data_IF_852640479442
#
_entry.id   IF_852640479442
#
_cell.length_a   1.000
_cell.length_b   1.000
_cell.length_c   1.000
_cell.angle_alpha   90.00
_cell.angle_beta   90.00
_cell.angle_gamma   90.00
#
_symmetry.space_group_name_H-M   'P 1'
#
loop_
_entity.id
_entity.type
_entity.pdbx_description
1 polymer ?
#
# COMPACT_ATOMS: atom_id res chain seq x y z
N UNK A 1 16.14 -10.92 -0.16
CA UNK A 1 17.54 -10.86 -0.17
C UNK A 1 17.64 -11.98 0.45
N UNK A 2 18.18 -12.73 -0.98
CA UNK A 2 18.75 -14.16 -0.63
C UNK A 2 20.24 -14.11 -0.24
N UNK A 3 20.88 -13.06 -0.25
CA UNK A 3 22.61 -12.93 -0.06
C UNK A 3 22.50 -11.17 -0.63
N UNK A 4 24.03 -10.86 0.30
CA UNK A 4 24.82 -9.35 0.22
C UNK A 4 26.07 -9.69 -0.41
N UNK A 5 26.07 -8.95 -1.43
CA UNK A 5 27.59 -8.89 -2.01
C UNK A 5 28.19 -7.70 -1.24
N UNK A 6 29.32 -7.61 -0.50
CA UNK A 6 29.92 -6.47 -0.04
C UNK A 6 31.28 -5.88 -0.72
N UNK A 7 31.04 -5.30 -1.36
CA UNK A 7 32.24 -4.20 -2.33
C UNK A 7 33.16 -3.14 -1.07
N UNK A 8 34.28 -3.45 -0.81
CA UNK A 8 34.56 -2.31 0.36
C UNK A 8 33.66 -2.45 1.33
N UNK A 9 33.61 -0.77 2.16
CA UNK A 9 31.99 -0.32 2.69
C UNK A 9 30.95 -0.59 2.45
N UNK A 10 30.69 -0.88 0.88
CA UNK A 10 29.28 -1.02 -0.12
C UNK A 10 29.06 -2.17 0.47
N UNK A 11 27.80 -2.67 0.61
CA UNK A 11 26.51 -3.50 0.52
C UNK A 11 25.69 -3.84 -0.44
N UNK A 12 25.63 -4.33 -1.31
CA UNK A 12 24.58 -4.57 -2.30
C UNK A 12 23.76 -5.91 -2.34
N UNK A 13 22.69 -5.79 -1.73
CA UNK A 13 21.67 -7.04 -1.60
C UNK A 13 21.43 -7.68 -3.29
N UNK A 14 21.35 -9.18 -2.82
CA UNK A 14 21.37 -9.67 -4.26
C UNK A 14 19.82 -10.28 -3.68
N UNK A 15 18.88 -10.21 -4.80
CA UNK A 15 17.50 -10.68 -4.78
C UNK A 15 17.03 -11.93 -6.11
N UNK A 16 16.59 -12.52 -5.78
CA UNK A 16 15.75 -13.51 -6.67
C UNK A 16 14.36 -13.37 -6.39
N UNK A 17 13.88 -12.92 -7.98
CA UNK A 17 12.29 -12.59 -8.26
C UNK A 17 12.02 -13.26 -9.50
N UNK A 18 10.59 -13.74 -9.48
CA UNK A 18 10.15 -14.08 -10.81
C UNK A 18 10.30 -12.41 -11.54
N UNK A 19 9.95 -12.78 -12.92
CA UNK A 19 9.75 -11.67 -14.27
C UNK A 19 8.55 -10.87 -13.57
N UNK A 20 8.56 -9.55 -13.65
CA UNK A 20 7.97 -8.56 -13.29
C UNK A 20 6.55 -9.05 -13.77
N UNK A 21 6.21 -9.17 -15.08
CA UNK A 21 5.17 -9.42 -15.93
C UNK A 21 4.23 -10.71 -15.00
N UNK A 22 4.69 -11.36 -14.13
CA UNK A 22 3.89 -11.89 -13.04
C UNK A 22 3.47 -11.02 -12.03
N UNK A 23 3.95 -10.48 -11.71
CA UNK A 23 3.29 -9.43 -10.20
C UNK A 23 2.63 -8.71 -10.89
N UNK A 24 2.36 -8.07 -12.11
CA UNK A 24 1.03 -7.51 -12.73
C UNK A 24 -0.25 -7.47 -12.66
N UNK A 25 -0.59 -9.11 -12.59
CA UNK A 25 -1.37 -9.97 -13.10
C UNK A 25 -1.95 -11.19 -12.21
N UNK A 26 -2.81 -10.94 -11.66
CA UNK A 26 -3.75 -11.79 -10.49
C UNK A 26 -3.89 -13.29 -11.38
N UNK A 27 -3.93 -13.29 -12.36
CA UNK A 27 -4.31 -14.65 -13.44
C UNK A 27 -2.79 -15.43 -13.23
N UNK A 28 -1.87 -14.45 -13.20
CA UNK A 28 -0.70 -15.27 -13.75
C UNK A 28 -0.14 -15.84 -12.54
N UNK A 29 -0.43 -15.40 -11.18
CA UNK A 29 -0.46 -14.93 -10.05
C UNK A 29 -0.76 -16.58 -9.87
N UNK A 30 -2.15 -16.44 -9.96
CA UNK A 30 -2.52 -17.56 -9.57
C UNK A 30 -2.44 -19.13 -10.44
N UNK A 31 -1.81 -19.24 -11.35
CA UNK A 31 -0.99 -20.23 -12.58
C UNK A 31 0.03 -21.18 -11.80
N UNK A 32 0.70 -20.07 -10.84
CA UNK A 32 1.65 -20.66 -10.63
C UNK A 32 2.02 -22.12 -10.14
N UNK A 33 2.77 -23.02 -10.30
CA UNK A 33 3.06 -24.23 -9.67
C UNK A 33 3.83 -23.98 -8.81
N UNK A 34 4.21 -24.74 -7.98
CA UNK A 34 5.59 -24.80 -6.67
C UNK A 34 5.82 -26.20 -6.61
N UNK A 35 6.91 -26.54 -6.63
CA UNK A 35 7.70 -27.72 -6.63
C UNK A 35 7.52 -27.92 -4.93
N UNK A 36 6.71 -29.31 -4.20
CA UNK A 36 6.54 -29.47 -2.97
C UNK A 36 8.06 -30.33 -2.98
N UNK A 37 8.14 -30.38 -1.33
CA UNK A 37 9.65 -31.27 -1.19
C UNK A 37 9.42 -32.16 -1.28
N UNK A 38 8.42 -33.02 -1.50
CA UNK A 38 8.56 -34.26 -2.22
C UNK A 38 8.60 -34.01 -4.16
N UNK A 39 9.09 -33.05 -4.63
CA UNK A 39 9.43 -33.15 -6.24
C UNK A 39 7.93 -33.06 -7.07
N UNK A 40 6.42 -33.09 -6.38
CA UNK A 40 5.19 -33.30 -7.00
C UNK A 40 4.95 -31.36 -6.96
N UNK A 41 4.57 -31.15 -7.64
CA UNK A 41 4.12 -29.86 -8.91
C UNK A 41 2.97 -29.75 -8.11
N UNK A 42 2.79 -28.14 -6.85
CA UNK A 42 1.38 -28.34 -6.39
C UNK A 42 1.35 -26.72 -7.22
N UNK A 43 -0.19 -26.80 -7.14
CA UNK A 43 -0.70 -24.96 -7.61
C UNK A 43 -0.82 -24.42 -6.13
N UNK A 44 -0.56 -23.06 -6.57
CA UNK A 44 -0.75 -22.17 -5.73
C UNK A 44 -2.07 -22.08 -4.81
N UNK A 45 -2.65 -22.29 -5.92
CA UNK A 45 -4.67 -21.89 -5.61
C UNK A 45 -5.01 -23.56 -4.70
N UNK A 46 -4.23 -24.76 -4.71
CA UNK A 46 -4.74 -25.56 -3.33
C UNK A 46 -4.23 -25.17 -2.34
N UNK A 47 -3.08 -24.34 -2.17
CA UNK A 47 -2.28 -24.27 -0.66
C UNK A 47 -3.13 -22.76 -0.20
N UNK A 48 -3.44 -22.00 -1.34
CA UNK A 48 -3.82 -20.40 -0.32
C UNK A 48 -5.39 -20.06 -1.39
N UNK A 49 -5.84 -19.23 -0.83
CA UNK A 49 -6.64 -18.58 -1.34
C UNK A 49 -6.54 -17.33 -1.88
N UNK A 50 -6.42 -16.55 -3.21
CA UNK A 50 -6.00 -15.55 -3.66
C UNK A 50 -6.93 -14.45 -4.27
N UNK A 51 -7.27 -13.48 -3.53
CA UNK A 51 -8.31 -12.42 -4.30
C UNK A 51 -7.84 -10.98 -3.85
N UNK A 52 -8.25 -10.29 -5.09
CA UNK A 52 -8.05 -8.77 -4.86
C UNK A 52 -9.22 -8.26 -4.14
N UNK A 53 -8.64 -7.29 -3.25
CA UNK A 53 -9.36 -6.67 -2.24
C UNK A 53 -8.92 -5.33 -2.23
N UNK A 54 -9.98 -4.07 -2.12
CA UNK A 54 -9.11 -2.65 -1.17
C UNK A 54 -8.84 -2.77 -0.47
N UNK A 55 -8.24 -1.50 0.10
CA UNK A 55 -6.94 -1.63 1.50
C UNK A 55 -6.16 0.17 1.47
N UNK A 56 -6.75 0.36 2.72
CA UNK A 56 -5.89 1.60 2.73
C UNK A 56 -4.58 1.60 2.06
N UNK A 57 -4.46 2.86 0.95
CA UNK A 57 -3.37 3.74 0.60
C UNK A 57 -2.57 3.91 1.73
N UNK A 58 -2.67 4.65 2.88
CA UNK A 58 -1.70 4.66 3.98
C UNK A 58 -2.34 4.62 4.91
N UNK A 59 -1.47 4.62 5.84
CA UNK A 59 -2.44 4.42 7.34
C UNK A 59 -1.65 5.61 8.08
N UNK A 60 -2.38 6.90 8.15
CA UNK A 60 -1.68 7.98 9.10
C UNK A 60 -2.20 7.84 10.34
N UNK A 61 -1.27 8.40 11.33
CA UNK A 61 -1.39 8.76 12.35
C UNK A 61 -1.28 9.78 13.69
N UNK A 62 -1.50 10.54 14.13
CA UNK A 62 -0.92 11.68 15.23
C UNK A 62 -1.88 11.29 16.24
N UNK A 63 -0.27 11.47 17.24
CA UNK A 63 -0.87 10.65 18.91
C UNK A 63 -1.37 9.52 18.80
N UNK A 64 -1.16 8.46 18.10
CA UNK A 64 -1.64 6.81 18.24
C UNK A 64 -3.23 7.11 17.70
N UNK A 65 -3.48 7.90 17.35
CA UNK A 65 -5.32 7.55 16.90
C UNK A 65 -5.02 8.36 14.76
N UNK A 66 -5.99 7.37 14.56
CA UNK A 66 -5.93 7.24 13.25
C UNK A 66 -6.73 8.29 12.65
N UNK A 67 -6.59 9.13 11.59
CA UNK A 67 -6.98 10.33 11.02
C UNK A 67 -6.75 9.98 9.32
N UNK A 68 -7.55 11.31 9.10
CA UNK A 68 -7.37 11.23 7.47
C UNK A 68 -7.16 12.48 7.63
N UNK A 69 -6.14 13.14 6.37
CA UNK A 69 -5.98 14.63 6.54
C UNK A 69 -6.45 15.21 4.88
N UNK A 70 -7.30 16.24 4.83
CA UNK A 70 -7.92 17.09 4.01
C UNK A 70 -7.13 17.95 4.14
N UNK A 71 -6.02 18.62 2.86
CA UNK A 71 -5.73 19.50 2.84
C UNK A 71 -6.06 20.78 1.67
N UNK A 72 -6.11 21.83 2.18
CA UNK A 72 -6.74 22.67 0.93
C UNK A 72 -5.68 23.85 1.23
N UNK A 73 -5.58 24.34 -0.52
CA UNK A 73 -4.55 25.87 -0.55
C UNK A 73 -5.26 26.89 -0.60
N UNK A 74 -5.37 27.84 0.05
CA UNK A 74 -5.96 29.31 -0.04
C UNK A 74 -5.33 30.17 -0.83
N UNK A 75 -5.54 30.57 -2.13
CA UNK A 75 -4.75 31.51 -2.93
C UNK A 75 -6.34 33.00 -3.02
N UNK A 76 -5.62 34.27 -2.96
CA UNK A 76 -6.38 35.03 -3.68
C UNK A 76 -7.27 35.68 -2.35
N UNK A 77 -7.50 35.09 -1.27
CA UNK A 77 -7.79 35.48 0.04
C UNK A 77 -7.37 35.22 1.78
N UNK A 78 -7.91 36.03 1.82
CA UNK A 78 -7.36 36.38 3.80
C UNK A 78 -7.77 34.51 4.31
N UNK A 79 -6.70 34.21 4.81
CA UNK A 79 -6.87 32.94 5.45
C UNK A 79 -7.56 32.76 6.93
N UNK A 80 -7.72 33.59 7.73
CA UNK A 80 -8.33 33.92 9.06
C UNK A 80 -9.81 33.71 8.60
N UNK A 81 -10.36 34.52 7.62
CA UNK A 81 -11.98 34.58 7.00
C UNK A 81 -11.93 33.24 6.75
N UNK A 82 -11.46 32.74 5.17
CA UNK A 82 -11.52 31.40 4.91
C UNK A 82 -11.30 30.32 5.95
N UNK A 83 -10.87 30.45 7.18
CA UNK A 83 -10.88 29.27 8.51
C UNK A 83 -12.50 29.21 9.02
N UNK A 84 -12.55 30.73 9.40
CA UNK A 84 -13.54 30.75 9.97
C UNK A 84 -15.16 30.02 9.30
N UNK A 85 -15.41 30.67 7.80
CA UNK A 85 -15.91 30.32 6.65
C UNK A 85 -15.94 28.59 6.83
N UNK A 86 -14.41 27.91 6.72
CA UNK A 86 -14.78 26.55 6.77
C UNK A 86 -15.45 25.87 7.91
N UNK A 87 -15.33 26.18 8.97
CA UNK A 87 -15.62 25.85 10.07
C UNK A 87 -17.29 25.98 9.62
N UNK A 88 -17.62 26.88 9.85
CA UNK A 88 -19.20 27.01 9.84
C UNK A 88 -20.16 26.03 9.18
N UNK A 89 -19.36 26.17 7.83
CA UNK A 89 -19.74 25.24 6.33
C UNK A 89 -19.58 23.76 6.96
N UNK A 90 -19.14 23.40 7.63
CA UNK A 90 -18.08 21.95 7.75
C UNK A 90 -19.23 21.73 9.21
N UNK A 91 -19.49 22.44 9.93
CA UNK A 91 -20.58 22.17 10.87
C UNK A 91 -21.83 21.96 10.94
N UNK A 92 -22.16 22.57 9.49
CA UNK A 92 -23.83 23.07 9.28
C UNK A 92 -23.76 22.05 7.87
N UNK A 93 -22.70 20.93 7.07
CA UNK A 93 -23.16 20.02 6.33
C UNK A 93 -22.60 18.68 6.45
N UNK A 94 -21.77 18.57 7.62
CA UNK A 94 -20.79 17.77 7.71
C UNK A 94 -21.85 17.07 9.37
N UNK A 95 -22.32 15.76 9.05
CA UNK A 95 -22.02 14.77 10.33
C UNK A 95 -21.26 14.15 10.34
N UNK A 96 -20.57 14.04 11.18
CA UNK A 96 -20.01 13.17 11.89
C UNK A 96 -19.83 11.87 12.64
N UNK A 97 -19.85 10.63 12.54
CA UNK A 97 -20.16 9.44 12.98
C UNK A 97 -19.18 9.48 14.86
#
# INVERSE_FOLDING_TARGET
VVDVIPTGISRTPVMIRQESDFASSITKIKSLALTSKYGVLVPITSIAKIEEVDGPVSIVRENSRRMSVVRSNVVGRDLNSFVEEAKKVIAQNVKLP
#
